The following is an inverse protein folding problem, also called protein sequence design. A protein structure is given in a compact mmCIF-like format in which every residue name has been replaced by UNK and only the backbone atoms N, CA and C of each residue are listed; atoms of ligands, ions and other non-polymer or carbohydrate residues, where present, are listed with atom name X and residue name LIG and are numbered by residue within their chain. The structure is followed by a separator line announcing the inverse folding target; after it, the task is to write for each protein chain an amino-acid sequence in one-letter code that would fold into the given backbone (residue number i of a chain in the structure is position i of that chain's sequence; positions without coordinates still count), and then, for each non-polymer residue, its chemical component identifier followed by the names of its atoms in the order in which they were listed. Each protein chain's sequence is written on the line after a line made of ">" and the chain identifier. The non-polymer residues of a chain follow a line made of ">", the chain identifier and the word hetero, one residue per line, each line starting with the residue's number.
data_IF_053685869564
#
_entry.id   IF_053685869564
#
_cell.length_a   1.000
_cell.length_b   1.000
_cell.length_c   1.000
_cell.angle_alpha   90.00
_cell.angle_beta   90.00
_cell.angle_gamma   90.00
#
_symmetry.space_group_name_H-M   'P 1'
#
loop_
_entity.id
_entity.type
_entity.pdbx_description
1 polymer ?
#
# COMPACT_ATOMS: atom_id res chain seq x y z
N UNK A 1 -12.17 64.83 -69.42
CA UNK A 1 -12.17 65.58 -67.76
C UNK A 1 -12.68 64.50 -67.00
N UNK A 2 -11.46 64.30 -66.28
CA UNK A 2 -11.51 63.25 -65.34
C UNK A 2 -11.32 63.62 -63.77
N UNK A 3 -12.41 63.36 -63.24
CA UNK A 3 -12.66 63.52 -61.71
C UNK A 3 -12.30 63.01 -60.57
N UNK A 4 -11.23 63.18 -59.87
CA UNK A 4 -10.51 62.30 -58.92
C UNK A 4 -11.06 62.77 -57.65
N UNK A 5 -11.96 61.40 -57.04
CA UNK A 5 -12.38 61.66 -55.46
C UNK A 5 -11.61 61.05 -54.79
N UNK A 6 -10.77 61.87 -53.72
CA UNK A 6 -10.21 61.40 -52.90
C UNK A 6 -10.91 60.78 -51.13
N UNK A 7 -10.87 59.89 -50.81
CA UNK A 7 -11.56 59.31 -49.86
C UNK A 7 -10.56 59.59 -48.39
N UNK A 8 -11.35 60.14 -47.63
CA UNK A 8 -10.46 59.93 -46.12
C UNK A 8 -11.06 59.37 -45.58
N UNK A 9 -10.19 57.93 -45.13
CA UNK A 9 -10.29 57.06 -44.06
C UNK A 9 -10.31 57.57 -42.62
N UNK A 10 -10.92 57.43 -41.99
CA UNK A 10 -11.21 57.88 -40.63
C UNK A 10 -10.75 56.42 -39.99
N UNK A 11 -9.28 56.02 -39.56
CA UNK A 11 -8.95 54.77 -38.37
C UNK A 11 -9.56 55.42 -36.73
N UNK A 12 -10.34 54.39 -36.56
CA UNK A 12 -10.75 54.63 -35.19
C UNK A 12 -9.69 53.26 -34.43
N UNK A 13 -8.94 54.01 -33.96
CA UNK A 13 -8.50 52.87 -32.74
C UNK A 13 -9.14 52.51 -31.61
N UNK A 14 -9.63 51.02 -31.65
CA UNK A 14 -9.81 51.00 -30.69
C UNK A 14 -8.70 49.55 -29.74
N UNK A 15 -8.61 50.66 -28.57
CA UNK A 15 -7.53 49.96 -27.30
C UNK A 15 -8.22 48.84 -26.30
N UNK A 16 -7.95 47.95 -27.08
CA UNK A 16 -8.57 46.31 -26.48
C UNK A 16 -7.78 46.18 -24.98
N UNK A 17 -7.90 46.65 -23.91
CA UNK A 17 -7.57 46.13 -22.55
C UNK A 17 -7.34 45.04 -22.16
N UNK A 18 -6.68 44.08 -23.05
CA UNK A 18 -6.15 42.75 -22.33
C UNK A 18 -5.81 42.80 -20.60
N UNK A 19 -6.65 42.08 -20.26
CA UNK A 19 -6.76 42.59 -18.55
C UNK A 19 -5.57 40.63 -18.46
N UNK A 20 -4.60 40.82 -18.34
CA UNK A 20 -3.42 40.23 -17.91
C UNK A 20 -3.75 39.59 -16.39
N UNK A 21 -4.56 39.07 -16.16
CA UNK A 21 -4.57 38.15 -15.19
C UNK A 21 -3.42 37.03 -14.68
N UNK A 22 -2.27 37.60 -14.94
CA UNK A 22 -1.00 36.88 -14.80
C UNK A 22 -1.08 36.38 -12.97
N UNK A 23 -1.99 35.12 -12.89
CA UNK A 23 -1.89 34.03 -11.80
C UNK A 23 -1.19 32.66 -12.52
N UNK A 24 0.21 33.54 -12.80
CA UNK A 24 1.40 32.04 -12.48
C UNK A 24 1.59 30.97 -11.30
N UNK A 25 0.54 30.22 -11.08
CA UNK A 25 0.69 29.10 -10.18
C UNK A 25 0.88 28.20 -11.38
N UNK A 26 2.22 27.60 -11.02
CA UNK A 26 2.58 26.01 -11.31
C UNK A 26 1.89 25.25 -10.57
N UNK A 27 0.59 24.75 -10.99
CA UNK A 27 -0.34 24.11 -10.43
C UNK A 27 0.06 23.05 -11.31
N UNK A 28 1.30 22.06 -11.06
CA UNK A 28 1.19 21.00 -11.29
C UNK A 28 -0.31 20.30 -10.46
N UNK A 29 -0.91 19.31 -11.82
CA UNK A 29 -2.08 19.00 -10.71
C UNK A 29 -2.22 18.27 -9.55
N UNK A 30 -2.48 18.97 -8.61
CA UNK A 30 -2.62 18.29 -7.27
C UNK A 30 -3.58 16.64 -7.38
N UNK A 31 -2.78 16.15 -7.18
CA UNK A 31 -3.57 14.26 -6.30
C UNK A 31 -4.41 14.42 -5.53
N UNK A 32 -4.79 15.40 -4.76
CA UNK A 32 -5.34 15.38 -3.97
C UNK A 32 -6.89 16.24 -4.05
N UNK A 33 -6.65 17.26 -5.03
CA UNK A 33 -7.30 17.82 -5.75
C UNK A 33 -8.80 17.02 -6.96
N UNK A 34 -7.72 15.99 -7.57
CA UNK A 34 -7.59 15.06 -8.97
C UNK A 34 -9.23 14.03 -7.61
N UNK A 35 -8.49 13.61 -6.66
CA UNK A 35 -9.31 12.51 -6.07
C UNK A 35 -10.52 13.55 -5.39
N UNK A 36 -10.50 14.52 -5.02
CA UNK A 36 -11.85 15.23 -4.39
C UNK A 36 -13.07 15.45 -5.43
N UNK A 37 -12.10 15.86 -6.53
CA UNK A 37 -13.45 16.06 -7.84
C UNK A 37 -13.67 15.06 -8.75
N UNK A 38 -13.04 14.04 -8.44
CA UNK A 38 -13.66 12.74 -9.18
C UNK A 38 -14.25 12.08 -7.98
N UNK A 39 -14.45 12.48 -6.71
CA UNK A 39 -15.29 12.19 -5.43
C UNK A 39 -14.83 10.63 -5.40
N UNK A 40 -13.84 10.00 -5.68
CA UNK A 40 -13.50 8.55 -5.90
C UNK A 40 -12.10 8.61 -4.92
N UNK A 41 -11.34 7.87 -3.94
CA UNK A 41 -9.94 7.65 -3.53
C UNK A 41 -9.67 6.39 -4.40
N UNK A 42 -8.96 5.63 -5.52
CA UNK A 42 -8.83 4.78 -5.98
C UNK A 42 -7.36 4.11 -5.58
N UNK A 43 -7.44 2.51 -4.65
CA UNK A 43 -6.55 2.02 -4.04
C UNK A 43 -6.49 0.53 -4.43
N UNK A 44 -4.85 0.71 -4.58
CA UNK A 44 -4.14 -0.64 -4.64
C UNK A 44 -4.07 -1.53 -3.77
N UNK A 45 -4.46 -2.73 -3.62
CA UNK A 45 -4.60 -4.06 -2.74
C UNK A 45 -4.50 -5.41 -3.58
N UNK A 46 -4.14 -6.13 -2.85
CA UNK A 46 -4.05 -7.65 -3.54
C UNK A 46 -5.23 -8.59 -3.62
N UNK A 47 -6.12 -8.22 -2.89
CA UNK A 47 -7.15 -9.31 -2.92
C UNK A 47 -6.73 -10.57 -2.17
N UNK A 48 -5.79 -10.92 -2.50
CA UNK A 48 -4.73 -12.56 -1.33
C UNK A 48 -4.51 -12.43 -0.56
N UNK A 49 -4.48 -11.58 0.01
CA UNK A 49 -3.46 -11.35 1.24
C UNK A 49 -4.25 -10.92 2.35
N UNK A 50 -4.72 -12.42 3.15
CA UNK A 50 -5.60 -12.54 4.31
C UNK A 50 -4.37 -12.00 5.56
N UNK A 51 -5.32 -11.59 7.03
CA UNK A 51 -6.54 -10.88 6.91
C UNK A 51 -6.20 -9.80 6.38
N UNK A 52 -5.31 -8.90 5.74
CA UNK A 52 -5.39 -7.83 5.21
C UNK A 52 -6.11 -7.14 4.20
N UNK A 53 -6.21 -8.14 2.83
CA UNK A 53 -6.93 -7.73 1.85
C UNK A 53 -7.29 -9.08 1.23
N UNK A 54 -8.65 -9.74 1.59
CA UNK A 54 -8.97 -10.73 0.81
C UNK A 54 -10.31 -10.96 0.24
N UNK A 55 -10.72 -11.77 -0.58
CA UNK A 55 -11.83 -12.76 -0.76
C UNK A 55 -12.51 -13.04 0.45
N UNK A 56 -13.73 -12.83 1.04
CA UNK A 56 -14.81 -13.42 1.88
C UNK A 56 -15.13 -14.77 1.29
N UNK A 57 -15.09 -15.98 1.71
CA UNK A 57 -15.23 -17.31 1.17
C UNK A 57 -16.68 -17.54 0.86
N UNK A 58 -17.37 -16.96 1.66
CA UNK A 58 -18.95 -17.19 1.85
C UNK A 58 -20.04 -15.87 0.92
N UNK A 59 -19.67 -15.32 -0.05
CA UNK A 59 -20.14 -13.32 -0.19
C UNK A 59 -19.51 -13.36 -1.14
N UNK A 60 -17.41 -13.82 -1.51
CA UNK A 60 -17.19 -13.46 -2.23
C UNK A 60 -16.76 -11.79 -2.80
N UNK A 61 -17.04 -11.14 -1.37
CA UNK A 61 -16.46 -9.37 -1.16
C UNK A 61 -15.13 -9.70 -0.98
N UNK A 62 -14.08 -8.43 -1.39
CA UNK A 62 -13.06 -7.83 -0.68
C UNK A 62 -13.54 -7.30 0.62
N UNK A 63 -12.80 -8.05 1.52
CA UNK A 63 -12.67 -7.45 2.75
C UNK A 63 -11.59 -7.66 2.89
N UNK A 64 -11.12 -7.65 4.96
CA UNK A 64 -9.81 -7.00 5.11
C UNK A 64 -9.56 -5.59 5.80
N UNK A 65 -8.49 -5.74 6.99
CA UNK A 65 -8.17 -5.22 7.75
C UNK A 65 -7.43 -3.89 6.94
N UNK A 66 -6.80 -4.19 5.90
CA UNK A 66 -6.46 -3.09 5.36
C UNK A 66 -7.61 -2.52 4.15
N UNK A 67 -8.70 -2.80 4.06
CA UNK A 67 -9.74 -2.64 2.73
C UNK A 67 -10.79 -2.20 4.15
N UNK A 68 -11.03 -1.99 5.32
CA UNK A 68 -11.37 -1.19 6.05
C UNK A 68 -10.73 0.24 6.24
N UNK A 69 -10.00 -0.26 6.75
CA UNK A 69 -8.73 1.14 6.85
C UNK A 69 -8.76 2.57 5.57
N UNK A 70 -8.84 1.51 4.53
CA UNK A 70 -9.06 2.74 3.13
C UNK A 70 -10.43 2.95 2.70
N UNK A 71 -11.50 2.38 3.74
CA UNK A 71 -12.70 3.04 3.75
C UNK A 71 -13.06 4.23 4.51
N UNK A 72 -12.22 3.90 5.32
CA UNK A 72 -12.10 4.52 6.84
C UNK A 72 -11.37 6.27 6.61
N UNK A 73 -10.30 6.01 5.53
CA UNK A 73 -9.68 6.90 5.00
C UNK A 73 -9.87 8.15 3.85
N UNK A 74 -10.54 6.94 3.15
CA UNK A 74 -11.60 7.67 2.03
C UNK A 74 -12.99 8.81 2.53
N UNK A 75 -13.61 7.92 3.55
CA UNK A 75 -14.56 8.75 4.59
C UNK A 75 -14.15 9.96 4.83
N UNK A 76 -12.94 9.51 5.54
CA UNK A 76 -11.97 10.97 6.23
C UNK A 76 -11.66 12.50 4.97
N UNK A 77 -11.38 11.62 3.97
CA UNK A 77 -11.50 12.34 3.14
C UNK A 77 -13.03 13.26 2.15
N UNK A 78 -13.89 12.56 2.59
CA UNK A 78 -15.04 12.77 2.36
C UNK A 78 -15.56 12.16 0.78
N UNK A 79 -14.37 11.18 0.26
CA UNK A 79 -14.94 10.81 -0.90
C UNK A 79 -15.37 9.14 -0.86
N UNK A 80 -15.84 8.32 -2.27
CA UNK A 80 -16.07 6.92 -1.84
C UNK A 80 -14.47 6.30 -1.66
N UNK A 81 -14.65 4.72 -1.76
CA UNK A 81 -13.43 4.26 -2.33
C UNK A 81 -13.40 3.41 -3.42
N UNK A 82 -12.51 2.71 -4.08
CA UNK A 82 -12.64 2.02 -4.92
C UNK A 82 -11.32 1.19 -5.30
N UNK A 83 -11.02 0.05 -5.14
CA UNK A 83 -10.41 -0.78 -4.99
C UNK A 83 -9.68 -1.66 -6.52
N UNK A 84 -8.65 -1.53 -6.51
CA UNK A 84 -7.71 -2.07 -8.03
C UNK A 84 -6.99 -2.77 -7.50
N UNK A 85 -7.89 -4.39 -7.48
CA UNK A 85 -6.75 -5.71 -7.37
C UNK A 85 -5.91 -5.51 -8.68
N UNK A 86 -4.67 -5.75 -7.48
CA UNK A 86 -3.31 -5.58 -7.92
C UNK A 86 -2.52 -6.57 -7.57
N UNK A 87 -1.70 -7.86 -7.78
CA UNK A 87 -0.64 -8.70 -7.49
C UNK A 87 0.71 -7.56 -7.09
N UNK A 88 1.34 -8.04 -5.67
CA UNK A 88 2.32 -7.43 -5.16
C UNK A 88 3.18 -6.89 -5.83
N UNK A 89 3.86 -7.72 -6.44
CA UNK A 89 4.96 -7.81 -7.41
C UNK A 89 4.94 -6.07 -8.55
N UNK A 90 3.81 -6.26 -9.19
CA UNK A 90 3.50 -5.14 -10.13
C UNK A 90 2.45 -3.61 -9.52
N UNK A 91 2.40 -3.47 -8.13
CA UNK A 91 1.58 -2.75 -7.15
C UNK A 91 2.13 -1.44 -7.68
N UNK A 92 3.39 -1.90 -7.39
CA UNK A 92 3.78 0.01 -7.23
C UNK A 92 3.95 0.30 -8.65
N UNK A 93 4.20 -0.27 -9.86
CA UNK A 93 4.02 0.28 -11.35
C UNK A 93 2.58 0.77 -11.24
N UNK A 94 1.55 -0.10 -11.00
CA UNK A 94 0.16 0.48 -11.01
C UNK A 94 -0.17 1.87 -10.47
N UNK A 95 0.79 2.17 -9.26
CA UNK A 95 0.85 3.79 -8.39
C UNK A 95 1.79 4.30 -9.50
N UNK A 96 2.39 4.22 -10.12
CA UNK A 96 3.51 5.00 -10.71
C UNK A 96 3.00 5.60 -12.02
N UNK A 97 2.23 3.94 -12.44
CA UNK A 97 1.37 4.80 -14.22
C UNK A 97 0.15 5.32 -13.83
N UNK A 98 -0.38 5.97 -12.20
CA UNK A 98 -1.83 6.35 -11.67
C UNK A 98 -3.08 5.29 -12.38
N UNK A 99 -2.52 4.14 -12.55
CA UNK A 99 -3.93 3.26 -12.28
C UNK A 99 -4.96 3.36 -10.96
N UNK A 100 -3.84 3.74 -9.44
CA UNK A 100 -4.55 4.27 -8.59
C UNK A 100 -3.66 5.08 -7.67
N UNK A 101 -4.62 5.94 -6.99
CA UNK A 101 -4.24 7.02 -6.25
C UNK A 101 -3.03 6.75 -5.18
N UNK A 102 -3.34 5.73 -4.44
CA UNK A 102 -2.22 4.85 -3.21
C UNK A 102 -2.29 3.90 -3.11
N UNK A 103 -1.40 3.49 -1.99
CA UNK A 103 -1.43 1.66 -1.75
C UNK A 103 -1.75 1.23 -0.53
N UNK A 104 -2.60 1.02 -0.06
CA UNK A 104 -3.02 0.42 1.43
C UNK A 104 -2.80 -1.18 0.98
N UNK A 105 -2.10 -2.05 1.52
CA UNK A 105 -1.66 -3.70 1.32
C UNK A 105 -0.38 -3.91 1.95
N UNK A 106 -0.59 -3.39 3.19
CA UNK A 106 1.02 -3.51 4.27
C UNK A 106 1.99 -3.15 3.70
N UNK A 107 2.09 -1.91 3.44
CA UNK A 107 3.59 -1.58 2.35
C UNK A 107 4.32 -1.45 3.81
N UNK A 108 5.66 -2.08 4.27
CA UNK A 108 6.75 -1.73 5.21
C UNK A 108 7.20 -0.53 4.57
N UNK A 109 7.41 0.71 5.73
CA UNK A 109 8.14 1.64 5.55
C UNK A 109 9.63 1.25 5.45
N UNK A 110 10.19 1.35 4.45
CA UNK A 110 11.93 1.87 4.54
C UNK A 110 12.44 2.70 3.64
N UNK A 111 13.73 2.44 4.16
CA UNK A 111 14.42 3.69 3.10
C UNK A 111 14.51 3.84 1.59
N UNK A 112 14.61 2.74 0.91
CA UNK A 112 14.32 2.52 -0.34
C UNK A 112 13.14 3.27 -0.74
N UNK A 113 11.81 2.61 -0.16
CA UNK A 113 10.79 3.23 -0.24
C UNK A 113 10.37 4.55 0.13
N UNK A 114 10.72 5.44 0.81
CA UNK A 114 10.89 6.90 1.59
C UNK A 114 11.79 7.17 0.32
N UNK A 115 12.99 6.95 -0.72
CA UNK A 115 13.43 7.17 -1.67
C UNK A 115 12.36 7.51 -3.26
N UNK A 116 11.86 6.50 -3.01
CA UNK A 116 10.85 6.53 -4.25
C UNK A 116 9.22 6.70 -4.29
N UNK A 117 8.40 7.32 -2.94
CA UNK A 117 7.27 7.09 -3.05
C UNK A 117 6.83 8.37 -1.49
N UNK A 118 5.87 8.82 -1.66
CA UNK A 118 4.98 9.26 -0.75
C UNK A 118 4.59 8.30 0.88
N UNK A 119 5.16 8.85 1.49
CA UNK A 119 4.87 7.04 2.64
C UNK A 119 4.28 8.06 4.18
N UNK A 120 2.94 7.20 4.31
CA UNK A 120 2.18 8.11 5.42
C UNK A 120 2.98 7.57 6.99
N UNK A 121 2.55 8.35 7.75
CA UNK A 121 2.48 7.97 9.00
C UNK A 121 1.81 6.11 9.12
N UNK A 122 2.87 5.70 10.03
CA UNK A 122 2.16 4.16 10.19
C UNK A 122 0.77 4.05 10.42
N UNK A 123 0.22 3.19 9.88
CA UNK A 123 -1.53 2.58 10.35
C UNK A 123 -1.13 1.41 11.51
N UNK A 124 -0.48 0.75 10.83
CA UNK A 124 -0.40 -0.88 11.59
C UNK A 124 1.30 -0.95 12.31
N UNK A 125 1.42 -1.38 13.03
CA UNK A 125 2.82 -1.97 13.70
C UNK A 125 2.92 -3.36 13.72
N UNK A 126 3.97 -4.32 13.20
CA UNK A 126 3.91 -5.65 13.56
C UNK A 126 5.23 -5.99 13.89
N UNK A 127 5.68 -6.84 13.46
CA UNK A 127 6.95 -7.73 13.16
C UNK A 127 7.20 -8.53 12.28
N UNK A 128 8.38 -8.47 11.41
CA UNK A 128 9.01 -9.68 10.93
C UNK A 128 9.22 -10.82 11.41
N UNK A 129 8.27 -12.25 10.55
CA UNK A 129 8.81 -13.51 11.40
C UNK A 129 9.24 -14.74 10.11
N UNK A 130 9.88 -15.55 10.44
CA UNK A 130 10.39 -16.85 9.86
C UNK A 130 9.28 -17.70 10.38
N UNK A 131 8.29 -18.23 8.93
CA UNK A 131 7.77 -19.57 9.12
C UNK A 131 8.25 -20.84 8.43
N UNK A 132 8.39 -22.08 9.53
CA UNK A 132 8.48 -23.16 8.88
C UNK A 132 7.39 -24.28 9.00
N UNK A 133 7.95 -26.01 8.71
CA UNK A 133 6.76 -27.01 8.96
C UNK A 133 7.03 -26.85 10.36
N UNK A 134 5.52 -27.54 11.18
CA UNK A 134 5.95 -27.42 12.77
C UNK A 134 6.90 -28.33 12.89
N UNK A 135 6.91 -29.19 12.47
CA UNK A 135 7.87 -30.56 13.14
C UNK A 135 9.70 -30.14 12.41
N UNK A 136 9.96 -28.50 12.07
CA UNK A 136 11.06 -28.73 11.31
C UNK A 136 11.70 -27.24 12.86
N UNK A 137 13.25 -27.89 12.99
CA UNK A 137 13.87 -27.24 14.31
C UNK A 137 15.74 -27.25 13.90
N UNK A 138 15.35 -26.86 12.10
CA UNK A 138 16.46 -26.32 11.74
C UNK A 138 16.55 -25.05 11.35
N UNK A 139 15.95 -24.29 11.86
CA UNK A 139 15.66 -22.54 11.82
C UNK A 139 15.07 -22.23 13.30
N UNK A 140 16.15 -21.37 13.69
CA UNK A 140 15.73 -21.23 14.71
C UNK A 140 16.17 -19.12 15.23
N UNK A 141 16.79 -18.74 14.09
CA UNK A 141 17.37 -17.77 13.83
C UNK A 141 17.42 -17.35 12.70
N UNK A 142 17.36 -15.39 12.09
CA UNK A 142 17.48 -15.52 10.49
C UNK A 142 19.15 -15.88 10.46
N UNK A 143 20.05 -15.90 10.82
CA UNK A 143 21.43 -16.70 10.14
C UNK A 143 20.87 -17.79 9.73
N UNK A 144 19.90 -18.55 10.45
CA UNK A 144 19.73 -19.95 10.02
C UNK A 144 19.51 -20.38 8.78
N UNK A 145 18.78 -19.26 7.99
CA UNK A 145 18.32 -18.95 6.39
C UNK A 145 19.59 -19.37 5.55
N UNK A 146 20.97 -19.02 6.27
CA UNK A 146 21.89 -19.25 4.93
C UNK A 146 21.85 -20.17 4.08
N UNK A 147 21.45 -20.48 3.36
CA UNK A 147 21.70 -21.47 2.23
C UNK A 147 20.34 -22.49 1.85
N UNK A 148 19.08 -21.96 3.08
CA UNK A 148 18.13 -22.70 2.50
C UNK A 148 17.17 -22.16 1.30
N UNK A 149 16.00 -22.56 0.60
CA UNK A 149 15.07 -22.37 -0.16
C UNK A 149 13.54 -21.61 0.96
N UNK A 150 13.90 -20.14 0.64
CA UNK A 150 12.39 -19.65 1.05
C UNK A 150 11.43 -18.86 -0.17
N UNK A 151 10.07 -18.93 0.14
CA UNK A 151 9.15 -18.62 -0.96
C UNK A 151 8.67 -17.01 -0.46
N UNK A 152 8.63 -16.40 -0.98
CA UNK A 152 8.21 -14.73 -1.20
C UNK A 152 8.27 -14.27 -2.50
N UNK A 153 7.09 -13.05 -2.44
CA UNK A 153 6.90 -12.13 -3.41
C UNK A 153 8.27 -11.53 -3.94
N UNK A 154 9.03 -11.21 -5.36
CA UNK A 154 10.30 -11.02 -5.17
C UNK A 154 10.96 -9.64 -5.09
N UNK A 155 9.76 -8.72 -4.93
CA UNK A 155 10.29 -7.50 -4.68
C UNK A 155 9.65 -6.80 -3.53
N UNK A 156 9.10 -8.15 -2.62
CA UNK A 156 8.42 -7.04 -1.14
C UNK A 156 10.09 -7.40 -0.48
N UNK A 157 9.67 -6.55 0.58
CA UNK A 157 10.90 -6.92 1.88
C UNK A 157 11.18 -7.45 2.25
N UNK A 158 10.44 -8.96 2.54
CA UNK A 158 10.46 -10.11 3.34
C UNK A 158 11.54 -10.56 2.65
N UNK A 159 11.52 -10.74 0.74
CA UNK A 159 12.20 -11.39 -0.04
C UNK A 159 13.36 -10.57 0.36
N UNK A 160 13.88 -9.65 0.39
CA UNK A 160 15.09 -8.82 0.82
C UNK A 160 15.70 -9.50 2.09
N UNK A 161 15.21 -9.52 3.32
CA UNK A 161 15.28 -9.65 4.42
C UNK A 161 16.02 -11.27 4.29
N UNK A 162 15.22 -11.82 3.20
CA UNK A 162 15.58 -13.61 3.47
C UNK A 162 17.08 -13.66 2.47
N UNK A 163 17.13 -12.79 1.47
CA UNK A 163 18.46 -12.61 0.67
C UNK A 163 19.36 -12.20 1.38
N UNK A 164 19.53 -11.11 2.25
CA UNK A 164 20.23 -10.65 3.05
C UNK A 164 21.00 -11.62 4.16
N UNK A 165 19.77 -12.28 4.41
CA UNK A 165 20.29 -13.25 5.34
C UNK A 165 20.76 -14.88 4.43
N UNK A 166 21.20 -15.01 3.37
CA UNK A 166 21.94 -15.64 2.51
C UNK A 166 20.85 -16.64 2.00
N UNK A 167 19.21 -16.82 2.07
CA UNK A 167 18.68 -17.72 1.51
C UNK A 167 18.53 -17.61 -0.18
N UNK A 168 18.12 -18.81 -0.60
CA UNK A 168 17.66 -18.76 -2.17
C UNK A 168 16.05 -18.51 -2.44
N UNK A 169 15.84 -17.33 -2.28
CA UNK A 169 14.09 -16.97 -2.83
C UNK A 169 13.40 -17.17 -3.87
N UNK A 170 12.73 -18.49 -3.95
CA UNK A 170 11.66 -19.04 -4.90
C UNK A 170 10.46 -18.01 -5.19
N UNK A 171 10.16 -17.32 -6.11
CA UNK A 171 9.30 -16.42 -6.28
C UNK A 171 7.95 -16.57 -6.09
N UNK A 172 6.93 -16.51 -5.50
CA UNK A 172 5.09 -16.46 -5.78
C UNK A 172 4.60 -15.57 -5.91
N UNK A 173 3.38 -15.43 -5.76
CA UNK A 173 2.53 -14.52 -5.66
C UNK A 173 2.01 -13.88 -4.59
N UNK A 174 2.41 -14.30 -3.67
CA UNK A 174 1.94 -14.54 -1.49
C UNK A 174 1.89 -15.16 -0.90
N UNK A 175 1.53 -15.05 0.33
CA UNK A 175 1.70 -15.70 1.42
C UNK A 175 0.97 -16.85 1.43
N UNK A 176 -0.08 -17.34 0.76
CA UNK A 176 -0.97 -18.75 1.00
C UNK A 176 -0.36 -19.58 -0.56
N UNK A 177 0.59 -19.26 -1.31
CA UNK A 177 1.59 -19.75 -2.31
C UNK A 177 2.61 -20.63 -1.33
N UNK A 178 3.39 -19.12 -0.70
CA UNK A 178 4.47 -19.56 0.49
C UNK A 178 4.17 -20.95 1.30
N UNK A 179 3.22 -20.26 2.14
CA UNK A 179 2.59 -21.59 2.95
C UNK A 179 2.43 -23.09 2.40
N UNK A 180 1.88 -23.14 0.93
CA UNK A 180 1.65 -24.25 -0.12
C UNK A 180 3.23 -25.46 -0.39
N UNK A 181 3.93 -24.27 -0.97
CA UNK A 181 5.23 -24.59 -1.03
C UNK A 181 6.09 -25.21 0.13
N UNK A 182 6.18 -24.30 1.50
CA UNK A 182 6.15 -24.54 2.68
C UNK A 182 5.92 -26.18 3.13
N UNK A 183 4.67 -26.44 2.74
CA UNK A 183 3.72 -27.52 3.01
C UNK A 183 4.48 -29.13 2.37
N UNK A 184 4.53 -28.49 1.04
CA UNK A 184 5.03 -29.59 0.41
C UNK A 184 6.61 -29.61 0.15
N UNK A 185 6.96 -28.94 1.00
CA UNK A 185 8.47 -29.27 1.37
C UNK A 185 9.42 -29.20 0.29
N UNK A 186 8.38 -28.09 -0.76
CA UNK A 186 9.96 -27.67 -2.19
C UNK A 186 10.75 -26.14 -1.27
N UNK A 187 10.06 -25.64 -0.32
CA UNK A 187 11.20 -24.72 0.25
C UNK A 187 11.12 -25.16 2.07
N UNK A 188 12.26 -24.55 2.50
CA UNK A 188 12.66 -24.96 3.91
C UNK A 188 11.52 -23.69 5.00
N UNK A 189 11.26 -22.65 4.54
CA UNK A 189 10.53 -21.64 5.19
C UNK A 189 10.24 -20.49 4.16
N UNK A 190 9.19 -19.74 5.05
CA UNK A 190 9.05 -18.41 4.66
C UNK A 190 9.17 -17.30 5.50
N UNK A 191 9.53 -15.90 5.12
CA UNK A 191 9.61 -14.75 6.03
C UNK A 191 8.29 -14.06 5.68
N UNK A 192 7.75 -13.41 6.92
CA UNK A 192 6.93 -12.53 6.51
C UNK A 192 6.12 -12.05 7.56
N UNK A 193 4.93 -11.38 7.98
CA UNK A 193 4.79 -10.33 9.11
C UNK A 193 4.15 -11.67 9.80
N UNK A 194 4.30 -11.34 11.28
CA UNK A 194 3.45 -12.29 12.10
C UNK A 194 2.08 -12.05 12.45
N UNK A 195 1.41 -11.07 11.84
CA UNK A 195 0.14 -10.95 12.03
C UNK A 195 -0.94 -11.94 10.93
N UNK A 196 -0.04 -12.10 9.85
CA UNK A 196 -0.56 -13.12 8.50
C UNK A 196 -0.43 -14.22 8.80
N UNK A 197 1.41 -14.66 9.42
CA UNK A 197 1.02 -15.93 9.94
C UNK A 197 0.31 -16.68 11.02
N UNK A 198 -0.45 -15.61 11.99
CA UNK A 198 -1.37 -15.75 13.74
C UNK A 198 -2.69 -16.14 12.47
N UNK A 199 -2.82 -15.12 11.43
CA UNK A 199 -4.02 -15.12 10.93
C UNK A 199 -4.35 -16.25 10.43
N UNK A 200 -3.38 -16.83 9.52
CA UNK A 200 -3.28 -18.27 8.88
C UNK A 200 -3.63 -18.94 10.09
N UNK A 201 -2.69 -19.20 10.25
CA UNK A 201 -2.99 -20.73 11.59
C UNK A 201 -4.72 -20.26 12.52
N UNK A 202 -5.02 -19.02 12.74
CA UNK A 202 -6.39 -19.29 13.38
C UNK A 202 -7.31 -19.30 12.38
N UNK A 203 -7.47 -18.70 11.43
CA UNK A 203 -8.69 -19.30 10.22
C UNK A 203 -8.66 -20.78 9.76
N UNK A 204 -7.55 -20.90 9.49
CA UNK A 204 -7.76 -22.64 9.12
C UNK A 204 -7.61 -23.48 9.37
N UNK A 205 -7.44 -23.20 11.10
CA UNK A 205 -6.74 -24.51 11.83
C UNK A 205 -5.79 -24.85 11.99
N UNK A 206 -4.99 -24.94 10.82
CA UNK A 206 -3.73 -25.53 10.23
C UNK A 206 -2.23 -24.83 10.84
N UNK A 207 -1.96 -26.40 11.69
CA UNK A 207 -0.97 -26.58 12.87
C UNK A 207 0.23 -26.96 12.41
N UNK A 208 0.26 -27.49 10.78
CA UNK A 208 1.45 -27.91 10.24
C UNK A 208 2.17 -26.78 9.77
N UNK A 209 2.21 -25.67 10.56
CA UNK A 209 3.52 -24.23 10.31
C UNK A 209 3.48 -23.95 11.76
N UNK A 210 4.73 -23.52 11.82
CA UNK A 210 4.73 -22.45 13.22
C UNK A 210 5.82 -21.44 12.55
N UNK A 211 5.74 -20.49 13.37
CA UNK A 211 6.73 -19.28 13.84
C UNK A 211 7.51 -19.99 14.64
N UNK A 212 9.01 -19.53 13.53
CA UNK A 212 9.99 -20.20 14.19
C UNK A 212 11.05 -19.55 14.84
N UNK A 213 11.41 -18.17 14.48
CA UNK A 213 12.01 -17.12 14.79
C UNK A 213 11.29 -16.16 14.51
N UNK A 214 11.91 -14.70 14.85
CA UNK A 214 11.34 -13.19 14.90
C UNK A 214 12.65 -12.95 14.33
N UNK A 215 12.53 -11.90 12.96
CA UNK A 215 13.59 -11.23 12.07
C UNK A 215 14.59 -10.34 13.11
N UNK A 216 13.92 -9.92 14.12
CA UNK A 216 14.88 -9.06 15.07
C UNK A 216 13.85 -7.38 14.93
N UNK A 217 13.38 -6.80 14.18
CA UNK A 217 12.88 -5.45 13.58
C UNK A 217 11.35 -5.68 13.68
N UNK A 218 10.98 -4.52 14.40
CA UNK A 218 9.33 -4.22 14.08
C UNK A 218 8.98 -3.46 12.61
N UNK A 219 8.00 -3.93 12.55
CA UNK A 219 7.80 -3.46 11.13
C UNK A 219 6.65 -2.35 11.24
N UNK A 220 6.39 -1.61 10.10
CA UNK A 220 5.82 -0.21 10.42
C UNK A 220 4.96 -0.29 9.13
N UNK A 221 3.90 -0.55 8.81
CA UNK A 221 2.99 -0.47 7.75
C UNK A 221 1.96 0.95 7.35
N UNK A 222 2.62 1.60 6.22
CA UNK A 222 2.38 3.19 5.77
C UNK A 222 1.27 2.68 4.56
N UNK A 223 0.73 3.70 4.17
CA UNK A 223 0.22 3.95 3.23
C UNK A 223 1.02 5.11 2.07
N UNK A 224 1.10 4.46 0.77
CA UNK A 224 2.03 4.51 0.30
C UNK A 224 1.08 5.36 -1.38
N UNK A 225 1.56 6.56 -2.16
CA UNK A 225 1.30 7.29 -2.93
C UNK A 225 2.90 7.75 -3.89
N UNK A 226 1.89 8.76 -5.17
CA UNK A 226 3.20 8.84 -5.85
C UNK A 226 3.93 9.96 -5.03
N UNK A 227 5.69 9.85 -5.51
CA UNK A 227 6.43 10.95 -4.52
C UNK A 227 5.86 12.13 -4.96
N UNK A 228 6.33 13.01 -3.97
CA UNK A 228 6.08 14.67 -3.84
C UNK A 228 4.15 14.55 -4.40
N UNK A 229 3.50 13.73 -3.96
CA UNK A 229 2.06 14.05 -3.53
C UNK A 229 1.15 14.60 -2.35
N UNK A 230 0.25 15.65 -2.97
CA UNK A 230 0.06 16.15 -1.72
C UNK A 230 -1.27 15.36 -1.36
N UNK A 231 -1.38 14.03 -1.25
CA UNK A 231 -2.65 13.07 -1.46
C UNK A 231 -2.06 12.66 -0.31
N UNK A 232 -0.51 12.45 0.19
CA UNK A 232 0.08 11.89 1.61
C UNK A 232 -0.18 12.78 2.56
N UNK A 233 -0.30 13.89 2.70
CA UNK A 233 -0.61 14.90 4.12
C UNK A 233 -1.52 14.89 4.24
N UNK A 234 -2.44 14.82 3.38
CA UNK A 234 -4.39 14.66 3.63
C UNK A 234 -4.86 13.11 4.48
N UNK A 235 -3.86 11.83 3.64
CA UNK A 235 -3.89 11.09 4.40
C UNK A 235 -3.34 11.10 6.03
N UNK A 236 -2.23 11.07 6.16
CA UNK A 236 -1.79 11.42 7.30
C UNK A 236 -2.85 12.19 8.48
N UNK A 237 -3.24 13.61 7.77
CA UNK A 237 -4.65 14.18 8.37
C UNK A 237 -5.90 13.24 9.36
N UNK A 238 -6.16 12.18 7.94
CA UNK A 238 -6.89 11.40 7.90
C UNK A 238 -6.25 10.00 8.93
N UNK A 239 -5.51 9.61 9.01
CA UNK A 239 -5.15 8.20 10.20
C UNK A 239 -5.06 9.07 10.84
N UNK A 240 -4.22 10.27 11.63
CA UNK A 240 -4.33 10.96 12.81
C UNK A 240 -5.93 10.69 13.47
N UNK A 241 -6.95 11.67 12.43
CA UNK A 241 -8.25 11.61 12.81
C UNK A 241 -8.70 10.36 13.31
N UNK A 242 -8.40 9.27 12.49
CA UNK A 242 -9.39 7.78 12.81
C UNK A 242 -8.20 7.24 13.91
N UNK A 243 -6.77 7.90 14.54
CA UNK A 243 -6.56 7.11 15.53
C UNK A 243 -7.35 7.78 16.82
N UNK A 244 -7.65 8.82 16.75
CA UNK A 244 -7.78 10.01 18.09
C UNK A 244 -9.19 9.71 18.20
N UNK A 245 -10.25 9.42 17.63
CA UNK A 245 -11.39 8.89 17.83
C UNK A 245 -11.64 7.05 17.73
N UNK A 246 -10.69 6.56 17.93
CA UNK A 246 -10.63 5.24 18.14
C UNK A 246 -11.12 4.17 16.71
N UNK A 247 -11.48 4.78 15.51
CA UNK A 247 -11.43 3.65 14.76
C UNK A 247 -10.39 2.55 14.77
N UNK A 248 -9.06 3.12 14.12
CA UNK A 248 -8.29 2.40 14.11
C UNK A 248 -8.23 1.45 14.74
N UNK A 249 -8.23 1.53 16.22
CA UNK A 249 -8.15 0.99 17.18
C UNK A 249 -9.79 -0.86 17.19
N UNK A 250 -10.49 0.06 17.04
CA UNK A 250 -12.10 -0.98 16.56
C UNK A 250 -11.37 -1.61 15.85
N UNK A 251 -10.65 -1.47 14.44
CA UNK A 251 -10.52 -1.73 12.94
C UNK A 251 -9.59 -3.23 13.61
N UNK A 252 -8.61 -2.63 14.20
CA UNK A 252 -7.43 -3.61 14.95
C UNK A 252 -8.17 -4.73 15.76
N UNK A 253 -8.36 -4.60 16.35
CA UNK A 253 -9.59 -5.25 17.43
C UNK A 253 -10.13 -6.18 16.78
N UNK A 254 -10.97 -6.10 15.36
CA UNK A 254 -12.02 -6.90 15.10
C UNK A 254 -11.13 -7.65 14.32
N UNK A 255 -9.57 -7.78 13.78
CA UNK A 255 -9.45 -8.29 12.97
C UNK A 255 -8.53 -9.23 13.32
N UNK A 256 -7.32 -8.53 14.81
CA UNK A 256 -5.98 -8.99 15.52
C UNK A 256 -6.33 -9.30 17.22
N UNK A 257 -7.56 -9.07 17.50
CA UNK A 257 -8.12 -9.07 19.31
C UNK A 257 -7.19 -8.61 19.83
N UNK A 258 -6.42 -6.92 19.29
CA UNK A 258 -5.57 -6.23 19.76
C UNK A 258 -5.39 -5.15 19.07
N UNK A 259 -4.68 -3.84 19.42
CA UNK A 259 -4.89 -2.89 19.03
C UNK A 259 -3.09 -2.56 18.06
N UNK A 260 -2.95 -2.87 16.97
CA UNK A 260 -1.97 -2.80 16.27
C UNK A 260 -1.72 -1.95 15.37
N UNK A 261 -2.02 -0.39 15.61
CA UNK A 261 -2.21 0.88 15.17
C UNK A 261 -1.12 1.53 15.63
N UNK A 262 -0.90 1.21 17.24
CA UNK A 262 -0.12 1.73 18.28
C UNK A 262 1.02 1.13 18.27
N UNK A 263 2.48 1.22 18.58
CA UNK A 263 3.42 0.67 19.80
C UNK A 263 2.54 0.84 20.83
N UNK A 264 2.88 -0.83 21.27
CA UNK A 264 3.15 -1.24 22.70
C UNK A 264 3.52 -0.49 23.88
#
# INVERSE_FOLDING_TARGET
>A
MRTRFTLAALFTAVAVLLSACGGGGSGGDSDLAQVKDAGVLKVGTEGTYSPFSYHDPQSNKLVGYDVEVAAAVAKKLGVKVEYVETPWDSIFAGLTSKRFDAIINQVTKNPEREGLYGLSTPYTISEGVIATRANDSSVTSLADLKGKKTAQSLTSNWAKVAKDAGAQVEGVEGFTQAVTLLKQKRVDATVNDNLAVLDYQKSTGDSSIKIAAKTGETSQQVVATRKGSDLVAAIDKALADLSADGTLTKISQKYFGTDVSKKA
#
